data_IF_852109138425
#
_entry.id   IF_852109138425
#
_cell.length_a   1.000
_cell.length_b   1.000
_cell.length_c   1.000
_cell.angle_alpha   90.00
_cell.angle_beta   90.00
_cell.angle_gamma   90.00
#
_symmetry.space_group_name_H-M   'P 1'
#
loop_
_entity.id
_entity.type
_entity.pdbx_description
1 polymer ?
#
# COMPACT_ATOMS: atom_id res chain seq x y z
N UNK A 1 16.78 100.72 23.01
CA UNK A 1 16.33 101.04 24.00
C UNK A 1 15.45 99.92 24.21
N UNK A 2 15.72 98.16 24.77
CA UNK A 2 15.23 97.47 25.76
C UNK A 2 14.37 96.33 25.32
N UNK A 3 14.71 95.38 24.78
CA UNK A 3 15.29 94.29 26.05
C UNK A 3 14.07 94.17 26.95
N UNK A 4 13.91 92.75 26.68
CA UNK A 4 13.22 91.82 27.79
C UNK A 4 11.87 91.24 27.36
N UNK A 5 11.80 89.93 26.80
CA UNK A 5 10.12 89.10 27.42
C UNK A 5 10.33 87.74 27.22
N UNK A 6 11.75 87.04 27.09
CA UNK A 6 11.20 85.67 26.23
C UNK A 6 11.15 85.00 27.53
N UNK A 7 10.56 84.19 28.84
CA UNK A 7 10.84 83.18 29.02
C UNK A 7 9.66 82.28 29.54
N UNK A 8 9.14 81.62 29.21
CA UNK A 8 7.72 80.78 29.75
C UNK A 8 7.00 79.63 28.59
N UNK A 9 7.97 79.01 27.83
CA UNK A 9 6.73 78.14 27.01
C UNK A 9 8.07 76.57 27.13
N UNK A 10 8.40 76.06 27.74
CA UNK A 10 9.10 75.19 27.77
C UNK A 10 8.85 73.66 28.49
N UNK A 11 7.58 73.82 29.38
CA UNK A 11 7.85 72.58 30.16
C UNK A 11 6.18 72.03 29.97
N UNK A 12 5.49 72.28 29.14
CA UNK A 12 4.35 71.75 28.22
C UNK A 12 4.09 70.50 27.71
N UNK A 13 5.39 70.18 27.02
CA UNK A 13 5.55 69.44 25.85
C UNK A 13 6.38 67.82 25.93
N UNK A 14 6.84 67.89 27.77
CA UNK A 14 7.47 66.42 27.85
C UNK A 14 6.65 65.20 28.63
N UNK A 15 5.22 66.16 28.93
CA UNK A 15 4.66 65.25 30.08
C UNK A 15 3.35 64.46 28.70
N UNK A 16 3.14 64.80 27.56
CA UNK A 16 2.36 64.28 26.91
C UNK A 16 2.96 63.00 26.28
N UNK A 17 4.30 62.92 25.55
CA UNK A 17 4.69 62.34 24.62
C UNK A 17 5.43 61.02 25.36
N UNK A 18 5.52 61.17 27.25
CA UNK A 18 5.43 59.75 27.72
C UNK A 18 4.67 59.32 28.23
N UNK A 19 3.40 59.89 28.28
CA UNK A 19 2.41 59.24 28.63
C UNK A 19 1.45 58.11 27.15
N UNK A 20 1.82 58.90 25.90
CA UNK A 20 1.49 58.25 24.45
C UNK A 20 2.38 57.10 24.40
N UNK A 21 4.12 57.23 24.74
CA UNK A 21 4.70 56.14 24.91
C UNK A 21 4.31 54.85 25.73
N UNK A 22 3.80 55.38 27.11
CA UNK A 22 3.28 53.75 27.35
C UNK A 22 2.41 52.94 27.06
N UNK A 23 1.27 54.11 26.62
CA UNK A 23 0.00 53.04 25.97
C UNK A 23 0.21 52.49 25.11
N UNK A 24 1.01 53.17 24.39
CA UNK A 24 1.82 52.08 23.06
C UNK A 24 2.65 51.01 22.82
N UNK A 25 3.09 51.17 24.20
CA UNK A 25 4.08 50.11 24.48
C UNK A 25 2.58 48.58 25.28
N UNK A 26 1.80 49.12 26.08
CA UNK A 26 1.06 48.26 27.10
C UNK A 26 -0.16 47.94 25.54
N UNK A 27 -0.36 48.54 24.24
CA UNK A 27 -1.53 47.84 23.70
C UNK A 27 -0.59 46.85 22.93
N UNK A 28 0.51 47.19 22.66
CA UNK A 28 1.51 46.34 21.53
C UNK A 28 1.73 44.90 22.45
N UNK A 29 2.17 44.90 23.55
CA UNK A 29 2.27 43.84 24.55
C UNK A 29 1.00 43.28 25.06
N UNK A 30 -0.34 44.00 25.00
CA UNK A 30 -1.70 43.19 25.04
C UNK A 30 -2.11 42.40 23.70
N UNK A 31 -1.40 42.78 22.17
CA UNK A 31 -1.85 42.38 21.07
C UNK A 31 -0.90 41.21 20.80
N UNK A 32 0.67 41.28 21.89
CA UNK A 32 1.55 39.94 21.01
C UNK A 32 0.63 39.27 22.50
N UNK A 33 -0.15 38.95 23.41
CA UNK A 33 -0.37 38.12 24.76
C UNK A 33 -1.82 37.51 24.11
N UNK A 34 -2.16 38.29 22.76
CA UNK A 34 -3.98 38.11 22.41
C UNK A 34 -3.37 37.31 21.09
N UNK A 35 -2.28 37.71 20.42
CA UNK A 35 -1.64 36.60 19.08
C UNK A 35 -0.84 35.06 19.88
N UNK A 36 -0.66 35.12 20.74
CA UNK A 36 0.26 33.93 21.77
C UNK A 36 -0.61 33.19 22.15
N UNK A 37 -2.04 33.79 22.92
CA UNK A 37 -3.09 32.60 23.55
C UNK A 37 -4.04 32.28 22.54
N UNK A 38 -3.79 32.96 21.06
CA UNK A 38 -4.61 32.24 20.12
C UNK A 38 -3.91 31.78 19.09
N UNK A 39 -2.16 31.43 19.15
CA UNK A 39 -1.79 30.06 18.78
C UNK A 39 -1.77 29.38 19.53
N UNK A 40 -1.56 29.25 20.88
CA UNK A 40 -1.89 28.14 21.87
C UNK A 40 -3.18 27.57 22.24
N UNK A 41 -4.18 28.63 22.14
CA UNK A 41 -5.49 27.58 21.75
C UNK A 41 -5.91 26.78 20.73
N UNK A 42 -5.17 26.75 19.72
CA UNK A 42 -5.68 26.39 18.26
C UNK A 42 -4.87 24.92 18.09
N UNK A 43 -3.93 24.67 18.84
CA UNK A 43 -3.10 23.40 19.27
C UNK A 43 -3.78 22.61 20.30
N UNK A 44 -4.66 22.53 20.66
CA UNK A 44 -5.25 21.88 22.29
C UNK A 44 -5.93 21.62 21.67
N UNK A 45 -6.61 21.37 21.03
CA UNK A 45 -7.62 20.36 20.38
C UNK A 45 -7.72 19.31 18.95
N UNK A 46 -7.00 19.28 18.44
CA UNK A 46 -6.38 17.96 17.31
C UNK A 46 -6.47 16.41 17.77
N UNK A 47 -7.62 16.44 17.33
CA UNK A 47 -7.61 14.70 18.28
C UNK A 47 -6.91 13.66 17.32
N UNK A 48 -5.72 14.48 16.71
CA UNK A 48 -4.61 13.54 15.46
C UNK A 48 -3.27 14.27 16.34
N UNK A 49 -2.16 13.59 15.81
CA UNK A 49 -0.77 13.83 15.65
C UNK A 49 -0.36 14.45 14.73
N UNK A 50 0.63 15.05 14.90
CA UNK A 50 1.27 15.84 13.58
C UNK A 50 2.84 15.42 13.29
N UNK A 51 3.40 15.28 12.68
CA UNK A 51 5.21 15.24 12.45
C UNK A 51 6.18 16.09 11.18
N UNK A 52 6.88 16.03 11.06
CA UNK A 52 7.73 16.26 10.15
C UNK A 52 7.94 15.22 9.15
N UNK A 53 9.01 15.24 8.05
CA UNK A 53 9.48 14.56 7.25
C UNK A 53 9.93 13.40 7.89
N UNK A 54 10.61 13.98 8.67
CA UNK A 54 12.00 12.85 9.51
C UNK A 54 11.30 11.84 9.87
N UNK A 55 10.46 11.96 11.00
CA UNK A 55 9.55 11.47 12.12
C UNK A 55 8.12 10.86 11.11
N UNK A 56 8.14 11.20 9.98
CA UNK A 56 7.09 10.49 9.10
C UNK A 56 7.51 9.55 8.35
N UNK A 57 8.17 9.85 7.59
CA UNK A 57 9.78 8.62 6.98
C UNK A 57 9.84 7.27 7.90
N UNK A 58 10.10 7.39 9.40
CA UNK A 58 10.53 6.70 10.23
C UNK A 58 8.86 5.88 10.71
N UNK A 59 7.76 6.69 10.61
CA UNK A 59 7.04 6.34 10.87
C UNK A 59 6.07 5.29 9.91
N UNK A 60 6.46 5.59 8.64
CA UNK A 60 5.77 4.96 7.29
C UNK A 60 6.35 3.79 7.10
N UNK A 61 8.22 3.30 7.80
CA UNK A 61 8.24 1.87 7.61
C UNK A 61 7.70 1.08 9.05
N UNK A 62 7.46 1.48 10.07
CA UNK A 62 6.97 0.83 11.39
C UNK A 62 6.11 -0.52 10.94
N UNK A 63 6.04 -1.68 11.41
CA UNK A 63 4.80 -2.47 11.86
C UNK A 63 3.57 -2.21 12.32
N UNK A 64 2.79 -2.36 11.57
CA UNK A 64 1.15 -1.56 11.62
C UNK A 64 0.53 0.07 11.40
N UNK A 65 1.54 0.49 10.83
CA UNK A 65 1.15 1.69 10.06
C UNK A 65 0.64 1.24 8.29
N UNK A 66 -0.65 2.19 8.38
CA UNK A 66 -0.88 2.25 7.09
C UNK A 66 -0.68 3.59 6.49
N UNK A 67 -0.04 3.97 5.23
CA UNK A 67 -0.02 5.30 4.46
C UNK A 67 -1.19 5.59 3.85
N UNK A 68 -1.90 6.81 3.90
CA UNK A 68 -2.95 7.34 3.07
C UNK A 68 -2.54 8.47 2.35
N UNK A 69 -2.82 8.16 0.88
CA UNK A 69 -2.98 9.68 0.31
C UNK A 69 -4.30 9.97 0.17
N UNK A 70 -4.68 11.31 0.74
CA UNK A 70 -5.69 12.42 0.17
C UNK A 70 -6.48 13.12 -0.69
N UNK A 71 -5.64 13.11 -1.43
CA UNK A 71 -5.03 13.80 -2.93
C UNK A 71 -5.95 13.40 -3.69
N UNK A 72 -5.87 13.95 -5.14
CA UNK A 72 -7.04 13.57 -6.00
C UNK A 72 -5.85 12.49 -6.99
N UNK A 73 -6.66 11.50 -7.79
CA UNK A 73 -6.10 10.38 -8.62
C UNK A 73 -4.83 11.26 -9.46
N UNK A 74 -4.93 12.76 -9.98
CA UNK A 74 -4.00 13.48 -11.32
C UNK A 74 -2.98 13.52 -10.23
N UNK A 75 -3.44 14.12 -9.02
CA UNK A 75 -1.99 14.88 -8.13
C UNK A 75 -1.19 12.99 -7.32
N UNK A 76 -1.99 12.11 -7.68
CA UNK A 76 -1.33 10.85 -7.08
C UNK A 76 -0.55 10.35 -8.24
N UNK A 77 -0.79 10.10 -9.54
CA UNK A 77 -0.13 9.73 -10.37
C UNK A 77 0.89 10.90 -10.91
N UNK A 78 1.04 12.36 -10.90
CA UNK A 78 2.48 12.94 -11.11
C UNK A 78 3.15 12.50 -10.12
N UNK A 79 2.90 11.62 -8.71
CA UNK A 79 4.15 11.38 -7.62
C UNK A 79 3.55 11.35 -6.48
N UNK A 80 4.07 10.10 -6.11
CA UNK A 80 3.27 9.54 -4.34
C UNK A 80 4.48 8.85 -3.72
N UNK A 81 4.40 8.85 -2.41
CA UNK A 81 4.74 8.22 -1.59
C UNK A 81 4.78 6.89 -1.94
N UNK A 82 5.77 6.27 -2.28
CA UNK A 82 5.54 4.71 -2.15
C UNK A 82 4.64 4.03 -1.53
N UNK A 83 3.77 2.99 -1.63
CA UNK A 83 3.14 2.35 -0.91
C UNK A 83 1.52 3.19 -0.25
N UNK A 84 1.47 4.05 -0.55
CA UNK A 84 0.25 5.26 -0.48
C UNK A 84 -0.97 4.35 -0.76
N UNK A 85 -1.85 4.10 0.21
CA UNK A 85 -3.50 3.86 -0.44
C UNK A 85 -3.96 5.23 -1.04
N UNK A 86 -5.12 5.37 -1.62
CA UNK A 86 -5.51 6.38 -2.31
C UNK A 86 -6.71 6.79 -1.84
N UNK A 87 -7.45 7.69 -1.18
CA UNK A 87 -8.88 8.01 -0.91
C UNK A 87 -9.08 9.34 -1.13
N UNK A 88 -9.49 10.07 -2.07
CA UNK A 88 -9.48 11.60 -2.30
C UNK A 88 -10.11 11.84 -1.15
N UNK A 89 -10.02 12.98 -0.29
CA UNK A 89 -10.76 13.67 1.09
C UNK A 89 -11.87 14.47 0.49
N UNK A 90 -11.49 14.70 -0.34
CA UNK A 90 -12.98 15.74 -1.32
C UNK A 90 -13.78 14.97 -1.59
N UNK A 91 -14.08 13.91 -1.36
CA UNK A 91 -15.36 12.83 -2.01
C UNK A 91 -16.12 13.14 -0.91
N UNK A 92 -17.55 12.70 -1.02
CA UNK A 92 -18.66 12.98 0.14
C UNK A 92 -18.65 11.87 1.19
N UNK A 93 -18.17 10.60 0.27
CA UNK A 93 -18.16 9.22 0.96
C UNK A 93 -16.85 8.64 1.40
N UNK A 94 -15.62 10.02 1.52
CA UNK A 94 -14.52 9.91 2.03
C UNK A 94 -14.29 8.94 3.49
N UNK A 95 -15.13 8.89 4.64
CA UNK A 95 -15.00 8.69 5.75
C UNK A 95 -15.41 7.25 5.49
N UNK A 96 -16.71 6.81 4.57
CA UNK A 96 -17.30 5.77 3.94
C UNK A 96 -16.07 4.61 3.35
N UNK A 97 -15.71 4.92 2.27
CA UNK A 97 -14.58 4.56 1.76
C UNK A 97 -13.12 3.95 2.88
N UNK A 98 -13.18 5.44 3.90
CA UNK A 98 -11.69 5.09 4.46
C UNK A 98 -12.02 3.44 5.74
N UNK A 99 -13.29 3.85 5.86
CA UNK A 99 -13.72 2.68 7.24
C UNK A 99 -13.92 1.63 5.89
N UNK A 100 -14.34 1.30 4.82
CA UNK A 100 -14.45 0.08 4.09
C UNK A 100 -12.67 -0.63 3.86
N UNK A 101 -11.79 0.13 3.96
CA UNK A 101 -10.32 0.12 3.24
C UNK A 101 -9.67 -0.14 4.21
N UNK A 102 -9.45 0.69 5.32
CA UNK A 102 -8.31 0.92 6.47
C UNK A 102 -8.80 0.21 8.09
N UNK A 103 -7.54 -0.70 8.13
CA UNK A 103 -7.58 -0.99 9.19
C UNK A 103 -8.26 -0.30 10.63
N UNK A 104 -8.73 -0.44 11.52
CA UNK A 104 -9.21 0.30 12.79
C UNK A 104 -8.24 0.17 14.22
N UNK A 105 -7.54 -0.56 13.94
CA UNK A 105 -5.92 -0.98 14.83
C UNK A 105 -4.97 -0.75 14.58
N UNK A 106 -5.10 0.03 13.17
CA UNK A 106 -3.42 0.27 12.94
C UNK A 106 -3.53 1.92 12.78
N UNK A 107 -2.35 2.64 12.58
CA UNK A 107 -2.25 4.36 12.98
C UNK A 107 -2.30 4.22 11.53
N UNK A 108 -2.56 5.42 11.25
CA UNK A 108 -2.95 5.79 9.78
C UNK A 108 -1.56 7.10 9.68
N UNK A 109 -0.54 7.10 9.15
CA UNK A 109 0.12 8.14 8.47
C UNK A 109 -0.44 8.66 7.51
N UNK A 110 -0.75 10.13 7.35
CA UNK A 110 -1.70 10.87 6.12
C UNK A 110 -0.95 11.84 5.92
N UNK A 111 -1.02 12.59 4.49
CA UNK A 111 -0.47 12.99 3.93
C UNK A 111 -1.05 13.61 2.56
N UNK A 112 -1.22 14.92 2.51
CA UNK A 112 -1.74 15.48 1.14
C UNK A 112 -0.46 16.17 0.21
N UNK A 113 -1.23 17.48 -0.48
CA UNK A 113 -0.16 18.15 -1.08
C UNK A 113 0.71 19.32 -0.28
N UNK A 114 -0.08 19.71 0.77
CA UNK A 114 1.01 20.84 2.03
C UNK A 114 0.51 20.50 3.07
N UNK A 115 -0.13 19.44 3.27
CA UNK A 115 -0.26 18.77 4.85
C UNK A 115 -2.15 19.49 5.49
N UNK A 116 -2.70 20.03 4.86
CA UNK A 116 -3.81 20.77 5.45
C UNK A 116 -5.07 20.09 4.50
N UNK A 117 -5.28 19.41 3.78
CA UNK A 117 -6.04 18.52 3.53
C UNK A 117 -5.90 17.34 4.84
N UNK A 118 -5.05 16.62 4.90
CA UNK A 118 -4.31 15.36 5.27
C UNK A 118 -4.84 15.34 6.58
N UNK A 119 -4.29 16.89 7.37
CA UNK A 119 -5.09 17.24 8.56
C UNK A 119 -6.45 17.17 8.99
N UNK A 120 -7.59 17.85 8.23
CA UNK A 120 -8.79 17.94 7.89
C UNK A 120 -9.46 16.91 7.59
N UNK A 121 -8.80 15.72 7.17
CA UNK A 121 -9.24 13.92 6.94
C UNK A 121 -8.65 13.62 7.89
N UNK A 122 -7.46 13.58 8.61
CA UNK A 122 -7.28 13.08 9.67
C UNK A 122 -8.41 13.36 11.40
N UNK A 123 -8.44 14.35 11.17
CA UNK A 123 -9.76 14.84 12.48
C UNK A 123 -10.87 13.88 12.21
N UNK A 124 -11.44 13.81 10.66
CA UNK A 124 -12.64 13.41 10.60
C UNK A 124 -12.41 11.31 10.67
N UNK A 125 -11.02 10.96 10.59
CA UNK A 125 -11.21 10.09 10.75
C UNK A 125 -10.21 9.62 12.40
N UNK A 126 -9.78 10.45 13.00
CA UNK A 126 -9.89 10.46 14.65
C UNK A 126 -11.34 10.77 15.33
N UNK A 127 -12.18 10.81 14.51
CA UNK A 127 -13.78 11.26 15.26
C UNK A 127 -13.99 9.80 14.84
N UNK A 128 -13.90 9.15 14.32
CA UNK A 128 -14.73 7.73 14.09
C UNK A 128 -13.99 6.67 14.67
N UNK A 129 -12.83 7.33 15.77
CA UNK A 129 -11.96 6.21 16.19
C UNK A 129 -10.44 6.09 15.60
N UNK A 130 -9.89 5.88 14.58
CA UNK A 130 -8.63 5.53 13.72
C UNK A 130 -7.34 7.09 14.61
N UNK A 131 -6.69 6.32 15.35
CA UNK A 131 -4.79 7.02 15.44
C UNK A 131 -3.92 7.62 13.83
N UNK A 132 -4.43 8.71 14.06
CA UNK A 132 -3.85 9.44 12.62
C UNK A 132 -2.79 10.40 12.80
N UNK A 133 -1.74 10.12 12.13
CA UNK A 133 -0.39 10.90 12.16
C UNK A 133 -0.30 11.54 10.41
N UNK A 134 -0.70 13.22 11.10
CA UNK A 134 -0.26 14.32 10.03
C UNK A 134 1.08 14.31 9.23
N UNK A 135 1.30 14.37 7.92
CA UNK A 135 3.06 14.93 7.62
C UNK A 135 2.33 16.75 6.93
N UNK A 136 2.99 16.93 7.90
CA UNK A 136 3.30 18.77 8.13
C UNK A 136 4.22 18.88 6.51
N UNK A 137 3.52 19.88 6.38
CA UNK A 137 3.95 20.55 4.49
C UNK A 137 3.30 19.57 3.86
N UNK A 138 3.14 18.42 3.77
CA UNK A 138 2.83 17.14 2.91
C UNK A 138 3.85 16.81 1.86
N UNK A 139 3.45 16.08 0.86
CA UNK A 139 4.19 15.84 -0.25
C UNK A 139 5.31 16.74 -0.35
N UNK A 140 4.86 18.40 -0.68
CA UNK A 140 5.90 19.46 -0.73
C UNK A 140 7.46 19.33 -0.08
N UNK A 141 7.04 18.89 1.14
CA UNK A 141 7.70 18.94 2.21
C UNK A 141 9.01 17.90 1.94
N UNK A 142 8.30 16.31 1.88
CA UNK A 142 8.98 15.47 1.60
C UNK A 142 9.66 14.84 0.51
N UNK A 143 9.28 15.61 -0.62
CA UNK A 143 10.00 16.32 -1.83
C UNK A 143 11.38 17.03 -1.51
N UNK A 144 11.21 18.68 -1.26
CA UNK A 144 12.02 19.40 -0.87
C UNK A 144 13.46 18.75 0.27
N UNK A 145 13.00 17.93 1.13
CA UNK A 145 13.77 16.65 1.51
C UNK A 145 14.41 15.84 0.89
N UNK A 146 14.44 16.21 -0.51
CA UNK A 146 15.15 15.15 -1.15
C UNK A 146 14.70 13.74 -0.92
N UNK A 147 13.45 13.02 -0.51
CA UNK A 147 13.09 11.72 -0.33
C UNK A 147 11.88 11.57 -1.71
N UNK A 148 12.17 10.37 -1.62
CA UNK A 148 11.58 9.80 -3.22
C UNK A 148 9.95 9.29 -3.54
N UNK A 149 9.74 9.95 -4.58
CA UNK A 149 8.20 9.55 -5.01
C UNK A 149 8.09 8.39 -6.33
N UNK A 150 7.06 7.75 -5.99
CA UNK A 150 6.61 6.79 -7.20
C UNK A 150 5.63 7.77 -8.23
N UNK A 151 5.65 7.71 -9.03
CA UNK A 151 4.67 7.39 -10.48
C UNK A 151 3.83 6.39 -10.71
N UNK A 152 4.57 5.17 -10.07
CA UNK A 152 3.88 3.82 -9.98
C UNK A 152 2.43 3.98 -9.82
N UNK A 153 1.53 3.53 -10.44
CA UNK A 153 -0.03 3.72 -10.26
C UNK A 153 -0.78 2.90 -9.17
N UNK A 154 0.14 1.41 -9.04
CA UNK A 154 0.36 -0.09 -8.39
C UNK A 154 -0.37 -0.03 -7.14
N UNK A 155 -0.94 -0.37 -6.64
CA UNK A 155 -1.22 -1.05 -5.26
C UNK A 155 0.16 -1.57 -4.65
N UNK A 156 1.00 -1.01 -3.43
CA UNK A 156 1.91 -1.48 -3.10
C UNK A 156 2.07 -2.37 -1.02
N UNK A 157 2.15 -3.66 -1.29
CA UNK A 157 2.25 -4.01 0.10
C UNK A 157 3.26 -4.07 0.95
N UNK A 158 4.03 -3.56 1.84
CA UNK A 158 5.48 -3.75 2.08
C UNK A 158 5.16 -5.22 3.58
N UNK A 159 6.41 -5.61 3.84
CA UNK A 159 6.39 -6.34 5.01
C UNK A 159 7.77 -6.53 5.24
N UNK A 160 7.97 -6.25 6.76
CA UNK A 160 8.99 -7.04 6.90
C UNK A 160 9.58 -8.25 7.22
N UNK A 161 10.86 -8.81 6.74
CA UNK A 161 11.33 -10.24 6.68
C UNK A 161 12.19 -10.47 8.10
N UNK A 162 12.30 -11.40 8.04
CA UNK A 162 13.16 -11.81 9.48
C UNK A 162 14.71 -11.48 9.65
N UNK A 163 15.27 -11.08 8.81
CA UNK A 163 16.52 -10.69 8.83
C UNK A 163 15.90 -8.43 8.84
N UNK A 164 14.66 -8.15 8.78
CA UNK A 164 14.48 -6.83 8.69
C UNK A 164 14.59 -6.02 7.36
N UNK A 165 15.05 -7.06 6.53
CA UNK A 165 14.83 -6.16 5.16
C UNK A 165 13.15 -6.51 5.29
N UNK A 166 13.47 -5.35 3.71
CA UNK A 166 12.00 -5.16 3.07
C UNK A 166 11.51 -5.80 1.82
N UNK A 167 10.42 -6.46 2.52
CA UNK A 167 9.71 -7.26 0.71
C UNK A 167 8.49 -6.44 0.42
N UNK A 168 8.32 -6.13 -0.68
CA UNK A 168 7.18 -5.55 -1.58
C UNK A 168 6.75 -6.16 -2.31
N UNK A 169 5.27 -6.16 -2.23
CA UNK A 169 4.02 -6.15 -3.23
C UNK A 169 3.61 -5.25 -3.88
N UNK A 170 3.83 -5.66 -5.10
CA UNK A 170 2.48 -4.89 -6.38
C UNK A 170 2.43 -5.58 -6.89
N UNK A 171 0.55 -5.02 -6.74
CA UNK A 171 -0.35 -5.43 -7.58
C UNK A 171 -0.83 -5.12 -8.57
N UNK A 172 -0.13 -5.48 -10.00
CA UNK A 172 -0.53 -5.12 -10.99
C UNK A 172 -1.59 -5.18 -11.89
N UNK A 173 -2.30 -6.40 -12.33
CA UNK A 173 -3.27 -6.63 -12.69
C UNK A 173 -3.88 -8.10 -12.13
N UNK A 174 -4.95 -8.49 -12.05
CA UNK A 174 -5.59 -9.72 -12.06
C UNK A 174 -5.27 -10.77 -11.37
N UNK A 175 -4.12 -11.59 -12.16
CA UNK A 175 -3.46 -12.61 -11.48
C UNK A 175 -1.97 -12.03 -10.99
N UNK A 176 -1.26 -11.12 -11.76
CA UNK A 176 -0.08 -10.86 -11.81
C UNK A 176 0.13 -10.04 -10.87
N UNK A 177 1.63 -10.44 -10.46
CA UNK A 177 1.85 -9.39 -9.20
C UNK A 177 3.74 -9.30 -9.29
N UNK A 178 4.23 -8.21 -8.89
CA UNK A 178 5.35 -7.90 -9.22
C UNK A 178 5.96 -8.38 -7.44
N UNK A 179 7.18 -9.08 -7.24
CA UNK A 179 7.69 -8.47 -5.68
C UNK A 179 9.22 -8.10 -5.82
N UNK A 180 9.49 -7.03 -5.00
CA UNK A 180 10.79 -6.89 -4.93
C UNK A 180 11.39 -7.32 -3.47
N UNK A 181 12.55 -7.65 -3.40
CA UNK A 181 13.17 -8.33 -2.20
C UNK A 181 14.87 -7.73 -2.51
N UNK A 182 15.25 -7.11 -1.65
CA UNK A 182 16.84 -7.21 -1.45
C UNK A 182 17.60 -7.45 -2.92
N UNK A 183 17.04 -6.17 -3.73
CA UNK A 183 17.16 -5.58 -4.93
C UNK A 183 17.26 -7.23 -6.21
N UNK A 184 16.21 -7.70 -5.67
CA UNK A 184 16.01 -8.83 -6.59
C UNK A 184 14.61 -8.51 -7.01
N UNK A 185 13.87 -8.77 -8.78
CA UNK A 185 12.65 -8.61 -8.92
C UNK A 185 12.26 -10.31 -9.22
N UNK A 186 11.12 -10.45 -8.85
CA UNK A 186 10.21 -11.84 -8.95
C UNK A 186 8.93 -11.19 -9.42
N UNK A 187 8.31 -11.80 -10.88
CA UNK A 187 7.14 -11.63 -11.32
C UNK A 187 6.27 -12.39 -11.69
N UNK A 188 5.27 -12.90 -11.14
CA UNK A 188 4.57 -13.80 -11.02
C UNK A 188 3.33 -13.83 -11.86
N UNK A 189 2.88 -15.05 -13.09
CA UNK A 189 1.90 -14.75 -14.01
C UNK A 189 1.39 -13.30 -14.91
N UNK A 190 3.20 -12.76 -15.74
CA UNK A 190 2.97 -11.60 -15.62
C UNK A 190 2.10 -11.25 -17.73
N UNK A 191 1.25 -10.38 -17.65
CA UNK A 191 0.33 -9.79 -18.97
C UNK A 191 0.43 -9.20 -19.41
N UNK A 192 0.84 -8.31 -20.28
CA UNK A 192 0.62 -6.80 -20.86
C UNK A 192 -0.55 -6.23 -20.88
N UNK A 193 -1.54 -6.85 -21.32
CA UNK A 193 -3.25 -6.45 -20.76
C UNK A 193 -3.95 -7.23 -20.51
N UNK A 194 -4.90 -6.98 -19.99
CA UNK A 194 -6.22 -7.28 -19.44
C UNK A 194 -7.35 -6.98 -19.34
N UNK A 195 -8.51 -7.02 -20.01
CA UNK A 195 -9.78 -5.83 -19.65
C UNK A 195 -9.30 -4.30 -20.25
N UNK A 196 -9.59 -3.46 -19.33
CA UNK A 196 -9.11 -2.28 -19.50
C UNK A 196 -7.04 -1.59 -18.94
N UNK A 197 -7.24 -2.60 -18.32
CA UNK A 197 -6.20 -2.61 -17.92
C UNK A 197 -4.63 -2.75 -18.68
N UNK A 198 -3.57 -1.90 -18.68
CA UNK A 198 -2.59 -2.20 -19.58
C UNK A 198 -1.21 -1.83 -18.87
N UNK A 199 -0.15 -3.16 -18.80
CA UNK A 199 1.07 -2.92 -17.97
C UNK A 199 2.41 -2.54 -18.68
N UNK A 200 2.98 -1.72 -18.40
CA UNK A 200 4.33 -1.09 -19.30
C UNK A 200 5.67 -2.14 -19.10
N UNK A 201 5.60 -2.94 -19.00
CA UNK A 201 6.61 -3.80 -18.99
C UNK A 201 8.16 -3.51 -19.23
N UNK A 202 8.11 -2.41 -20.32
CA UNK A 202 9.38 -2.18 -21.16
C UNK A 202 9.96 -1.34 -19.82
N UNK A 203 9.48 -0.22 -18.95
CA UNK A 203 10.03 0.33 -17.89
C UNK A 203 10.53 -0.25 -16.73
N UNK A 204 10.15 -1.59 -16.49
CA UNK A 204 10.36 -1.57 -15.69
C UNK A 204 12.11 -3.04 -15.63
N UNK A 205 12.21 -3.10 -14.46
CA UNK A 205 13.48 -3.84 -14.40
C UNK A 205 13.56 -4.74 -15.01
N UNK A 206 14.38 -5.96 -15.41
CA UNK A 206 14.03 -7.30 -15.98
C UNK A 206 14.08 -8.18 -14.48
N UNK A 207 13.27 -9.47 -14.83
CA UNK A 207 13.11 -9.80 -13.81
C UNK A 207 14.62 -10.78 -13.54
N UNK A 208 14.72 -11.52 -12.05
CA UNK A 208 15.41 -12.26 -11.59
C UNK A 208 14.42 -13.93 -11.60
N UNK A 209 13.38 -13.78 -11.36
CA UNK A 209 12.81 -14.71 -11.08
C UNK A 209 11.38 -14.53 -11.77
N UNK A 210 11.23 -15.14 -12.58
CA UNK A 210 9.89 -15.21 -13.26
C UNK A 210 8.87 -16.14 -13.44
N UNK A 211 7.84 -16.26 -12.26
CA UNK A 211 7.19 -17.64 -12.42
C UNK A 211 5.64 -17.45 -13.03
N UNK A 212 5.17 -18.35 -13.37
CA UNK A 212 4.01 -18.98 -14.34
C UNK A 212 3.25 -19.75 -13.38
N UNK A 213 2.29 -19.75 -13.42
CA UNK A 213 1.36 -20.98 -12.72
C UNK A 213 0.85 -21.78 -13.97
N UNK A 214 0.09 -21.06 -14.56
CA UNK A 214 -0.65 -22.22 -15.55
C UNK A 214 -0.95 -21.33 -17.24
N UNK A 215 -1.02 -21.98 -18.62
CA UNK A 215 -1.01 -21.56 -19.33
C UNK A 215 -2.16 -20.92 -19.95
N UNK A 216 -3.19 -20.58 -19.19
CA UNK A 216 -4.16 -19.51 -19.98
C UNK A 216 -3.89 -18.31 -20.11
N UNK A 217 -4.44 -17.16 -20.90
CA UNK A 217 -3.98 -16.04 -21.37
C UNK A 217 -4.06 -15.26 -20.58
N UNK A 218 -4.39 -15.11 -19.19
CA UNK A 218 -4.51 -14.40 -18.21
C UNK A 218 -3.29 -14.36 -17.42
N UNK A 219 -2.79 -15.31 -17.21
CA UNK A 219 -1.68 -16.03 -16.50
C UNK A 219 -0.04 -15.81 -17.54
N UNK A 220 -0.26 -16.27 -18.58
CA UNK A 220 0.63 -16.86 -19.86
C UNK A 220 0.82 -15.60 -21.09
N UNK A 221 1.58 -14.41 -21.11
CA UNK A 221 1.33 -13.95 -21.64
C UNK A 221 3.02 -13.79 -22.41
N UNK A 222 3.42 -14.52 -23.73
CA UNK A 222 5.06 -14.56 -24.11
C UNK A 222 5.49 -13.12 -24.38
N UNK A 223 4.82 -12.16 -24.60
CA UNK A 223 5.42 -10.63 -24.76
C UNK A 223 5.83 -10.28 -23.53
N UNK A 224 4.89 -10.44 -22.54
CA UNK A 224 5.46 -9.71 -21.28
C UNK A 224 6.85 -10.69 -20.81
N UNK A 225 6.61 -11.64 -21.13
CA UNK A 225 7.96 -12.93 -20.35
C UNK A 225 8.84 -12.31 -21.20
N UNK A 226 8.96 -11.93 -22.26
CA UNK A 226 9.87 -11.72 -23.54
C UNK A 226 10.77 -10.34 -23.03
N UNK A 227 9.36 -9.24 -22.40
CA UNK A 227 9.70 -7.64 -21.58
C UNK A 227 10.64 -7.78 -20.27
N UNK A 228 9.92 -8.77 -19.78
CA UNK A 228 10.79 -8.83 -18.65
C UNK A 228 12.25 -10.13 -18.40
N UNK A 229 12.06 -10.94 -19.09
CA UNK A 229 13.74 -11.69 -19.81
C UNK A 229 14.83 -10.74 -19.53
N UNK A 230 15.46 -11.40 -18.65
CA UNK A 230 17.40 -10.83 -19.19
C UNK A 230 18.00 -12.40 -19.08
N UNK A 231 19.76 -11.76 -19.50
CA UNK A 231 20.51 -12.96 -19.53
C UNK A 231 20.33 -13.84 -18.12
N UNK A 232 19.77 -13.52 -16.92
CA UNK A 232 20.33 -14.20 -15.70
C UNK A 232 18.73 -14.48 -15.25
N UNK A 233 17.33 -14.15 -15.62
CA UNK A 233 16.20 -14.38 -15.62
C UNK A 233 16.09 -16.24 -15.49
N UNK A 234 15.45 -16.74 -14.36
CA UNK A 234 15.17 -17.90 -14.55
C UNK A 234 13.55 -18.04 -14.31
N UNK A 235 13.38 -18.59 -15.93
CA UNK A 235 11.87 -19.13 -16.13
C UNK A 235 11.55 -20.16 -15.23
N UNK A 236 10.33 -19.88 -14.68
CA UNK A 236 10.30 -21.15 -13.83
C UNK A 236 8.58 -21.37 -13.98
N UNK A 237 8.10 -22.58 -14.27
CA UNK A 237 6.64 -22.83 -14.89
C UNK A 237 6.21 -24.50 -14.92
N UNK A 238 4.70 -24.75 -15.29
CA UNK A 238 4.56 -26.17 -15.40
C UNK A 238 5.65 -26.22 -17.06
N UNK A 239 5.47 -27.59 -16.97
CA UNK A 239 5.57 -28.22 -18.41
C UNK A 239 4.74 -27.80 -19.39
N UNK A 240 3.83 -27.26 -19.54
CA UNK A 240 2.78 -26.77 -20.84
C UNK A 240 3.02 -25.29 -21.19
N UNK A 241 3.51 -24.55 -19.98
CA UNK A 241 4.03 -23.55 -20.35
C UNK A 241 5.43 -23.50 -21.10
N UNK A 242 6.18 -24.17 -20.29
CA UNK A 242 7.83 -24.79 -21.24
C UNK A 242 7.74 -25.01 -22.43
N UNK A 243 6.75 -26.09 -22.80
CA UNK A 243 6.47 -26.30 -23.96
C UNK A 243 6.01 -25.45 -25.07
N UNK A 244 4.83 -24.32 -24.76
CA UNK A 244 4.83 -23.43 -25.66
C UNK A 244 5.80 -21.93 -25.95
N UNK A 245 6.02 -21.99 -24.69
CA UNK A 245 7.22 -21.11 -24.98
C UNK A 245 8.76 -21.82 -25.94
N UNK A 246 8.78 -22.83 -25.36
CA UNK A 246 10.16 -23.06 -25.81
C UNK A 246 10.90 -23.17 -25.12
N UNK A 247 11.05 -22.95 -23.50
CA UNK A 247 12.13 -22.65 -22.64
C UNK A 247 11.51 -22.50 -21.33
N UNK A 248 12.05 -23.02 -20.68
CA UNK A 248 11.83 -22.93 -18.94
C UNK A 248 11.76 -24.24 -18.16
N UNK A 249 12.13 -23.73 -16.73
CA UNK A 249 12.70 -24.60 -15.80
C UNK A 249 11.37 -25.50 -15.06
N UNK A 250 11.13 -26.56 -15.49
CA UNK A 250 10.03 -27.26 -15.52
C UNK A 250 9.65 -27.73 -13.89
N UNK A 251 8.64 -26.91 -13.19
CA UNK A 251 8.19 -27.59 -11.62
C UNK A 251 6.77 -28.07 -12.04
N UNK A 252 6.69 -29.57 -11.26
CA UNK A 252 5.66 -30.10 -11.14
C UNK A 252 5.14 -30.14 -9.63
N UNK A 253 3.77 -30.41 -9.32
CA UNK A 253 3.60 -30.38 -7.68
C UNK A 253 3.93 -31.10 -6.96
N UNK A 254 4.50 -30.53 -6.18
CA UNK A 254 5.42 -31.39 -4.83
C UNK A 254 6.74 -30.73 -5.51
N UNK A 255 7.30 -30.42 -6.30
CA UNK A 255 8.71 -29.98 -6.47
C UNK A 255 9.30 -28.84 -5.47
N UNK A 256 10.47 -28.49 -5.16
CA UNK A 256 11.22 -27.57 -4.84
C UNK A 256 12.82 -27.57 -4.67
N UNK A 257 12.80 -26.14 -5.12
CA UNK A 257 13.81 -25.81 -5.29
C UNK A 257 14.49 -24.99 -4.65
N UNK A 258 15.72 -24.65 -3.97
CA UNK A 258 16.62 -24.05 -3.41
C UNK A 258 17.03 -22.89 -4.33
N UNK A 259 16.92 -21.60 -4.14
CA UNK A 259 17.25 -20.46 -4.82
C UNK A 259 18.40 -19.78 -4.38
N UNK A 260 18.47 -19.68 -3.13
CA UNK A 260 19.10 -18.96 -2.39
C UNK A 260 18.85 -19.50 -0.89
N UNK A 261 20.18 -19.31 0.20
CA UNK A 261 20.15 -20.02 1.12
C UNK A 261 18.90 -19.45 2.12
N UNK A 262 18.50 -18.35 1.52
CA UNK A 262 16.89 -17.76 2.63
C UNK A 262 15.71 -17.40 1.64
N UNK A 263 15.85 -18.56 0.43
CA UNK A 263 14.76 -18.18 -0.80
C UNK A 263 14.68 -20.04 -0.84
N UNK A 264 13.02 -19.86 -0.92
CA UNK A 264 13.40 -21.61 -1.75
C UNK A 264 11.45 -21.07 -2.80
N UNK A 265 11.74 -22.23 -3.40
CA UNK A 265 10.23 -22.21 -4.22
C UNK A 265 9.94 -23.52 -4.18
N UNK A 266 8.62 -23.74 -3.58
CA UNK A 266 7.81 -25.02 -3.90
C UNK A 266 6.42 -24.99 -4.75
N UNK A 267 6.25 -25.87 -5.80
CA UNK A 267 5.46 -25.77 -6.45
C UNK A 267 4.60 -27.05 -5.83
N UNK A 268 3.15 -26.50 -5.84
CA UNK A 268 1.70 -26.90 -5.45
C UNK A 268 0.77 -27.46 -5.97
N UNK A 269 -0.19 -28.65 -5.60
CA UNK A 269 -1.37 -28.61 -6.78
C UNK A 269 -2.06 -27.06 -6.55
N UNK A 270 -2.82 -26.76 -7.69
CA UNK A 270 -3.21 -26.19 -8.12
C UNK A 270 -4.28 -26.76 -8.98
N UNK A 271 -6.31 -27.09 -9.06
CA UNK A 271 -6.86 -27.37 -9.79
C UNK A 271 -8.41 -27.10 -8.96
N UNK A 272 -9.50 -27.95 -10.12
CA UNK A 272 -11.28 -27.82 -9.64
C UNK A 272 -11.68 -28.46 -9.54
N UNK A 273 -12.78 -28.99 -8.51
CA UNK A 273 -12.60 -30.00 -7.83
C UNK A 273 -14.35 -30.01 -7.84
N UNK A 274 -15.16 -28.96 -8.42
CA UNK A 274 -16.49 -28.50 -8.63
C UNK A 274 -17.41 -29.16 -9.48
N UNK A 275 -17.88 -30.42 -9.87
CA UNK A 275 -18.44 -31.06 -11.30
C UNK A 275 -18.97 -30.30 -12.02
N UNK A 276 -18.34 -30.28 -13.32
CA UNK A 276 -18.65 -29.42 -14.67
C UNK A 276 -17.41 -28.31 -14.53
N UNK A 277 -16.16 -28.04 -13.71
CA UNK A 277 -15.67 -27.16 -13.28
C UNK A 277 -14.23 -27.36 -13.16
N UNK A 278 -14.06 -28.71 -13.41
CA UNK A 278 -12.96 -29.69 -13.62
C UNK A 278 -11.61 -29.62 -14.72
N UNK A 279 -12.35 -29.17 -15.93
CA UNK A 279 -11.96 -29.07 -17.38
C UNK A 279 -11.02 -27.92 -17.23
N UNK A 280 -11.99 -26.60 -16.49
CA UNK A 280 -10.79 -25.87 -16.53
C UNK A 280 -9.48 -25.12 -15.60
N UNK A 281 -9.29 -26.51 -14.80
CA UNK A 281 -8.05 -26.28 -14.35
C UNK A 281 -7.95 -28.13 -13.72
N UNK A 282 -7.41 -28.68 -14.68
CA UNK A 282 -7.56 -30.49 -14.02
C UNK A 282 -6.53 -30.58 -13.11
N UNK A 283 -6.76 -31.38 -12.09
CA UNK A 283 -5.67 -31.87 -11.37
C UNK A 283 -4.48 -32.55 -11.62
N UNK A 284 -3.33 -31.96 -11.36
CA UNK A 284 -2.03 -32.39 -11.35
C UNK A 284 -1.52 -31.68 -12.57
N UNK A 285 -2.00 -30.48 -13.30
CA UNK A 285 -1.17 -29.89 -14.20
C UNK A 285 -0.88 -28.54 -13.99
N UNK A 286 -1.86 -27.63 -13.43
CA UNK A 286 -1.23 -26.70 -12.94
C UNK A 286 -0.93 -26.16 -11.67
N UNK A 287 -0.18 -25.16 -11.69
CA UNK A 287 0.70 -25.26 -9.82
C UNK A 287 0.86 -23.46 -9.42
N UNK A 288 0.36 -24.10 -7.76
CA UNK A 288 0.15 -22.73 -7.18
C UNK A 288 1.74 -22.60 -6.75
N UNK A 289 2.31 -21.92 -5.85
CA UNK A 289 3.71 -21.62 -5.35
C UNK A 289 3.52 -20.99 -4.33
N UNK A 290 4.50 -21.77 -3.36
CA UNK A 290 4.57 -21.36 -1.68
C UNK A 290 6.48 -20.95 -1.96
N UNK A 291 6.39 -19.75 -2.28
CA UNK A 291 7.61 -18.34 -1.91
C UNK A 291 8.39 -18.15 -0.39
N UNK A 292 9.46 -19.13 0.30
CA UNK A 292 10.08 -19.02 1.21
C UNK A 292 11.17 -17.68 1.17
N UNK A 293 10.86 -16.62 1.82
CA UNK A 293 11.91 -15.35 1.60
C UNK A 293 11.99 -14.78 2.91
N UNK A 294 13.16 -15.04 3.40
CA UNK A 294 13.93 -14.78 4.65
C UNK A 294 13.26 -14.56 5.41
N UNK A 295 12.38 -15.94 5.74
CA UNK A 295 11.38 -16.50 6.83
C UNK A 295 9.88 -15.87 6.58
N UNK A 296 9.92 -15.21 5.54
CA UNK A 296 8.31 -15.06 5.08
C UNK A 296 7.89 -16.27 4.23
N UNK A 297 6.54 -17.23 4.50
CA UNK A 297 5.81 -18.07 3.78
C UNK A 297 4.64 -17.40 2.52
N UNK A 298 4.83 -17.24 1.50
CA UNK A 298 4.17 -16.36 0.62
C UNK A 298 3.77 -17.70 0.10
N UNK A 299 2.57 -17.84 -0.40
CA UNK A 299 1.39 -18.97 -1.11
C UNK A 299 0.90 -17.67 -2.14
N UNK A 300 0.96 -18.50 -3.32
CA UNK A 300 0.06 -18.07 -4.18
C UNK A 300 -1.07 -19.10 -5.10
N UNK A 301 -1.92 -18.85 -5.04
CA UNK A 301 -2.92 -20.27 -5.52
C UNK A 301 -2.42 -20.59 -6.63
N UNK A 302 -2.52 -19.36 -7.76
CA UNK A 302 -2.63 -19.87 -8.96
C UNK A 302 -4.09 -20.09 -9.14
N UNK A 303 -4.29 -20.35 -10.40
CA UNK A 303 -6.19 -21.20 -10.18
C UNK A 303 -6.92 -22.49 -10.36
N UNK A 304 -7.13 -22.05 -8.86
CA UNK A 304 -7.69 -23.38 -7.82
C UNK A 304 -9.36 -23.49 -7.15
N UNK A 305 -9.95 -24.09 -6.87
CA UNK A 305 -11.14 -24.07 -6.07
C UNK A 305 -10.40 -24.62 -4.30
N UNK A 306 -11.26 -24.45 -3.42
CA UNK A 306 -10.68 -24.70 -2.50
C UNK A 306 -10.43 -26.18 -2.13
N UNK A 307 -9.38 -26.64 -2.71
CA UNK A 307 -8.72 -28.64 -2.88
C UNK A 307 -8.46 -28.43 -1.02
N UNK A 308 -8.69 -29.75 -0.81
CA UNK A 308 -8.21 -30.90 0.24
C UNK A 308 -6.61 -30.34 0.75
N UNK A 309 -5.92 -30.57 -0.35
CA UNK A 309 -4.20 -30.46 -0.11
C UNK A 309 -4.11 -29.11 0.75
N UNK A 310 -5.12 -27.82 0.19
CA UNK A 310 -4.80 -26.71 1.15
C UNK A 310 -4.58 -26.79 2.92
N UNK A 311 -5.54 -27.97 3.50
CA UNK A 311 -5.23 -28.06 4.61
C UNK A 311 -3.81 -28.27 5.08
N UNK A 312 -2.66 -28.82 3.81
CA UNK A 312 -1.66 -29.65 4.50
C UNK A 312 -0.58 -28.28 4.30
N UNK A 313 -1.34 -26.87 3.99
CA UNK A 313 -0.15 -25.79 4.10
C UNK A 313 -0.29 -25.11 4.93
N UNK A 314 0.91 -25.01 5.36
CA UNK A 314 0.82 -24.46 7.15
C UNK A 314 1.57 -23.53 6.94
N UNK A 315 1.69 -22.56 8.32
CA UNK A 315 2.81 -21.37 8.57
C UNK A 315 2.86 -20.49 7.54
N UNK A 316 1.57 -20.01 6.64
CA UNK A 316 1.57 -19.12 5.76
C UNK A 316 1.53 -17.67 6.51
N UNK A 317 2.11 -16.77 6.04
CA UNK A 317 2.37 -15.38 6.53
C UNK A 317 1.55 -14.51 5.76
N UNK A 318 1.57 -14.94 4.27
CA UNK A 318 0.97 -14.51 3.10
C UNK A 318 0.29 -15.10 2.27
N UNK A 319 -1.32 -15.11 1.93
CA UNK A 319 -1.70 -15.89 0.76
C UNK A 319 -2.40 -14.98 -0.27
N UNK A 320 -1.91 -15.40 -1.82
CA UNK A 320 -2.75 -14.55 -2.51
C UNK A 320 -3.84 -15.95 -2.66
N UNK A 321 -5.27 -15.34 -2.66
CA UNK A 321 -6.46 -17.00 -3.19
C UNK A 321 -7.54 -16.35 -4.47
N UNK A 322 -7.40 -16.93 -5.50
CA UNK A 322 -8.75 -16.73 -6.31
C UNK A 322 -10.00 -16.49 -5.88
N UNK A 323 -10.46 -15.52 -6.87
CA UNK A 323 -12.02 -15.56 -6.68
C UNK A 323 -12.97 -15.24 -7.74
N UNK A 324 -12.50 -16.11 -8.56
CA UNK A 324 -13.54 -15.72 -10.08
C UNK A 324 -14.40 -16.85 -10.43
N UNK A 325 -15.68 -16.49 -10.67
CA UNK A 325 -16.60 -17.87 -10.86
C UNK A 325 -16.70 -17.64 -12.49
N UNK A 326 -16.97 -18.63 -13.24
CA UNK A 326 -16.80 -20.14 -12.77
C UNK A 326 -15.24 -21.07 -12.72
N UNK A 327 -14.49 -20.01 -13.08
CA UNK A 327 -13.13 -20.62 -13.12
C UNK A 327 -12.47 -21.07 -11.81
N UNK A 328 -12.48 -20.34 -11.06
CA UNK A 328 -11.61 -20.69 -9.44
C UNK A 328 -13.19 -20.67 -8.61
N UNK A 329 -12.34 -19.81 -7.12
CA UNK A 329 -13.14 -20.08 -6.18
C UNK A 329 -14.34 -19.24 -6.36
N UNK A 330 -15.66 -19.75 -5.54
CA UNK A 330 -16.72 -18.49 -4.86
C UNK A 330 -15.81 -17.73 -3.96
N UNK A 331 -16.94 -16.76 -3.32
CA UNK A 331 -16.36 -16.16 -1.94
C UNK A 331 -16.01 -16.55 -0.74
N UNK A 332 -17.25 -17.61 -0.81
CA UNK A 332 -17.07 -18.66 0.21
C UNK A 332 -16.60 -19.43 0.41
N UNK A 333 -16.25 -20.45 -1.34
CA UNK A 333 -14.90 -21.43 -1.12
C UNK A 333 -13.36 -20.86 -0.69
N UNK A 334 -13.23 -19.58 -1.16
CA UNK A 334 -12.39 -18.42 -0.49
C UNK A 334 -12.06 -18.47 0.90
N UNK A 335 -13.11 -18.08 1.63
CA UNK A 335 -13.62 -17.95 2.98
C UNK A 335 -13.27 -19.33 3.94
N UNK A 336 -13.61 -20.68 2.94
CA UNK A 336 -13.58 -21.72 3.75
C UNK A 336 -11.81 -22.00 3.27
N UNK A 337 -11.46 -21.69 1.83
CA UNK A 337 -9.90 -22.20 1.86
C UNK A 337 -9.04 -21.20 2.66
N UNK A 338 -9.61 -20.06 3.01
CA UNK A 338 -8.60 -19.10 3.66
C UNK A 338 -8.48 -19.62 5.68
N UNK A 339 -9.48 -20.33 6.19
CA UNK A 339 -9.91 -20.75 7.18
C UNK A 339 -8.62 -22.41 7.32
N UNK A 340 -8.62 -23.04 6.25
CA UNK A 340 -7.81 -24.19 5.99
C UNK A 340 -6.51 -23.52 6.27
N UNK A 341 -6.01 -22.81 5.35
CA UNK A 341 -4.48 -22.56 5.53
C UNK A 341 -3.70 -21.60 6.36
N UNK A 342 -4.90 -20.69 6.83
CA UNK A 342 -5.29 -19.46 8.04
C UNK A 342 -3.98 -18.41 8.05
N UNK A 343 -3.85 -18.14 7.22
CA UNK A 343 -2.71 -17.04 6.49
C UNK A 343 -2.65 -15.90 7.60
N UNK A 344 -1.53 -15.25 7.82
CA UNK A 344 -1.60 -13.50 8.54
C UNK A 344 -2.40 -12.88 7.58
N UNK A 345 -1.92 -12.50 6.38
CA UNK A 345 -2.53 -11.55 5.44
C UNK A 345 -3.06 -12.40 4.13
N UNK A 346 -3.97 -11.76 3.99
CA UNK A 346 -5.15 -12.49 2.56
C UNK A 346 -4.97 -11.66 1.57
N UNK A 347 -4.84 -11.64 0.48
CA UNK A 347 -5.43 -11.20 -0.40
C UNK A 347 -5.99 -11.72 -1.26
N UNK A 348 -7.58 -11.51 -1.45
CA UNK A 348 -7.99 -11.96 -2.86
C UNK A 348 -7.60 -10.89 -3.36
N UNK A 349 -7.67 -12.42 -4.94
CA UNK A 349 -6.80 -11.32 -6.03
C UNK A 349 -7.82 -12.61 -7.47
N UNK A 350 -7.18 -12.07 -8.51
CA UNK A 350 -8.16 -12.66 -9.90
C UNK A 350 -9.44 -13.11 -9.22
N UNK A 351 -10.13 -11.79 -9.01
CA UNK A 351 -11.49 -11.91 -8.33
C UNK A 351 -12.72 -11.46 -9.74
N UNK A 352 -12.09 -11.09 -10.49
CA UNK A 352 -13.38 -10.07 -11.86
C UNK A 352 -14.12 -9.02 -10.99
N UNK A 353 -15.31 -9.59 -11.77
CA UNK A 353 -16.06 -8.94 -11.06
C UNK A 353 -17.16 -9.65 -9.54
N UNK A 354 -16.09 -10.38 -9.38
CA UNK A 354 -17.02 -10.82 -7.98
C UNK A 354 -16.89 -10.16 -7.10
N UNK A 355 -17.85 -9.96 -6.41
CA UNK A 355 -17.46 -9.06 -5.02
C UNK A 355 -17.05 -9.58 -3.92
N UNK A 356 -15.85 -9.41 -3.51
CA UNK A 356 -15.13 -9.42 -2.21
C UNK A 356 -15.02 -8.79 -1.05
N UNK A 357 -15.63 -7.50 -0.94
CA UNK A 357 -16.22 -6.79 -0.37
C UNK A 357 -16.64 -7.49 1.48
N UNK A 358 -16.77 -8.61 1.53
CA UNK A 358 -17.79 -8.98 2.52
C UNK A 358 -16.78 -10.09 3.31
N UNK A 359 -15.82 -10.47 1.97
CA UNK A 359 -14.58 -11.56 3.01
C UNK A 359 -13.86 -11.00 3.91
N UNK A 360 -13.58 -9.67 4.45
CA UNK A 360 -12.94 -9.32 5.66
C UNK A 360 -13.70 -9.77 6.76
N UNK A 361 -15.14 -9.39 7.17
CA UNK A 361 -16.14 -9.52 8.14
C UNK A 361 -16.28 -10.59 8.45
N UNK A 362 -16.25 -11.74 7.25
CA UNK A 362 -16.31 -13.09 7.50
C UNK A 362 -14.95 -13.79 8.27
N UNK A 363 -13.87 -13.11 7.91
CA UNK A 363 -12.38 -13.56 8.55
C UNK A 363 -11.92 -13.00 9.84
N UNK A 364 -12.46 -11.82 10.60
CA UNK A 364 -12.32 -10.57 11.35
C UNK A 364 -12.20 -11.75 12.53
N UNK A 365 -12.34 -12.79 12.93
CA UNK A 365 -12.60 -13.64 13.65
C UNK A 365 -11.21 -14.48 13.88
N UNK A 366 -10.57 -14.62 12.89
CA UNK A 366 -9.70 -15.75 12.79
C UNK A 366 -8.25 -14.96 12.68
N UNK A 367 -8.28 -13.71 13.09
CA UNK A 367 -6.96 -12.93 13.28
C UNK A 367 -6.30 -13.02 12.06
N UNK A 368 -7.18 -13.02 10.65
CA UNK A 368 -6.75 -13.09 9.00
C UNK A 368 -6.63 -11.44 9.25
N UNK A 369 -5.82 -11.03 8.29
CA UNK A 369 -5.62 -9.40 7.71
C UNK A 369 -6.12 -9.42 6.24
N UNK A 370 -6.95 -9.32 6.28
CA UNK A 370 -7.58 -9.37 4.77
C UNK A 370 -7.83 -7.60 4.17
N UNK A 371 -6.72 -8.44 2.71
CA UNK A 371 -6.43 -7.18 2.13
C UNK A 371 -6.99 -6.87 0.59
N UNK A 372 -7.92 -6.56 0.29
CA UNK A 372 -8.21 -6.01 -0.95
C UNK A 372 -7.61 -5.15 -1.73
N UNK A 373 -7.35 -5.10 -2.92
CA UNK A 373 -6.51 -4.49 -4.20
C UNK A 373 -6.96 -4.78 -5.29
N UNK A 374 -6.65 -3.09 -6.09
CA UNK A 374 -7.75 -3.03 -7.14
C UNK A 374 -6.81 -3.20 -8.85
N UNK A 375 -6.62 -5.21 -8.33
CA UNK A 375 -6.44 -6.03 -9.67
C UNK A 375 -6.97 -5.49 -11.27
N UNK A 376 -8.25 -5.35 -11.34
CA UNK A 376 -9.21 -4.86 -12.48
C UNK A 376 -9.46 -4.09 -12.97
#
# INVERSE_FOLDING_TARGET
MKKILTCLLATLGLTTACGQAKEQREQSRMNSSFAESRLSSNEAQQNFENTDVQGFSELITAPGVVLLDVRTADEYAEGHIEGAVLIDQKQDDFVEKAKAVLPIDKTIAIYCRSGRRSANAAGKLADVGYKCVNLKGGIIAWKEAGKPVSTDTYEVDAFQTKSGKTLKFYALTHASIRIQYDGKEIEIDPVTKLGNKTIDYTSMPKADYLLVTHEHFDHFNPEAIKLLTGDKTRFITNKRCADMFGSGEVMKNGDKIQIANDFTIEAVPAYNITEGRTQFHPKGRDNGFILTIDGLRIYIAGDTEDIPEMADIKNIDIAFLPCNQPYTMTAEQLVKAAKMIKPKVLFPYHYGQTDVTGIPAQLKDKSIDVRIRHYE
#
